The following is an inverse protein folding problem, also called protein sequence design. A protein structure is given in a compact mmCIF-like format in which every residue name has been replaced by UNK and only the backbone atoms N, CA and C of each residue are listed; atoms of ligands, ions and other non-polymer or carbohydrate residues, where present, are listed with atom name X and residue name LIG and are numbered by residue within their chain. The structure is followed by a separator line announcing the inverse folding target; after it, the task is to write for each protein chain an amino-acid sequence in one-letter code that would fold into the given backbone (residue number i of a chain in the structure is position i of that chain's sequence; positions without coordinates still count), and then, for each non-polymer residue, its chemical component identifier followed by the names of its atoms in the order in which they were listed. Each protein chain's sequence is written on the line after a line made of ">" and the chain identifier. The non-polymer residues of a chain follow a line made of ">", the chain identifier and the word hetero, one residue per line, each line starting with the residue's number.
data_IF_215012512344
#
_entry.id   IF_215012512344
#
_cell.length_a   1.000
_cell.length_b   1.000
_cell.length_c   1.000
_cell.angle_alpha   90.00
_cell.angle_beta   90.00
_cell.angle_gamma   90.00
#
_symmetry.space_group_name_H-M   'P 1'
#
loop_
_entity.id
_entity.type
_entity.pdbx_description
1 polymer ?
#
# COMPACT_ATOMS: atom_id res chain seq x y z
N UNK A 1 6.24 -27.90 0.80
CA UNK A 1 6.39 -26.71 0.69
C UNK A 1 5.39 -25.82 0.22
N UNK A 2 5.03 -24.58 0.87
CA UNK A 2 3.64 -23.89 1.67
C UNK A 2 4.26 -22.70 1.02
N UNK A 3 3.55 -22.56 -0.54
CA UNK A 3 3.85 -21.33 -0.72
C UNK A 3 3.02 -20.20 -0.46
N UNK A 4 3.30 -19.55 0.58
CA UNK A 4 2.94 -18.21 1.25
C UNK A 4 2.12 -17.38 0.28
N UNK A 5 1.09 -16.89 0.39
CA UNK A 5 0.34 -16.01 -0.54
C UNK A 5 0.48 -14.97 0.23
N UNK A 6 0.99 -13.65 -0.26
CA UNK A 6 1.39 -12.29 -0.05
C UNK A 6 0.09 -11.53 1.08
N UNK A 7 0.65 -10.94 1.85
CA UNK A 7 -0.20 -10.39 2.70
C UNK A 7 -0.35 -9.00 2.04
N UNK A 8 -1.58 -8.56 1.56
CA UNK A 8 -2.05 -7.51 0.80
C UNK A 8 -2.40 -6.81 1.92
N UNK A 9 -1.21 -6.05 2.44
CA UNK A 9 -1.39 -4.31 3.39
C UNK A 9 -2.13 -3.58 1.83
N UNK A 10 -2.60 -2.44 2.12
CA UNK A 10 -3.67 -1.81 0.81
C UNK A 10 -2.65 -0.63 0.71
N UNK A 11 -1.40 -0.63 0.94
CA UNK A 11 0.12 -0.13 0.72
C UNK A 11 0.13 -0.95 -0.99
N UNK A 12 -0.15 -0.51 -1.87
CA UNK A 12 0.39 -1.47 -3.40
C UNK A 12 1.43 -1.66 -3.26
N UNK A 13 2.46 -2.04 -2.77
CA UNK A 13 3.47 -2.93 -2.80
C UNK A 13 3.65 -4.25 -3.16
N UNK A 14 3.37 -4.45 -4.04
CA UNK A 14 3.52 -6.09 -4.10
C UNK A 14 4.62 -6.63 -4.53
N UNK A 15 5.12 -7.15 -3.42
CA UNK A 15 6.77 -7.60 -3.76
C UNK A 15 6.44 -9.25 -4.36
N UNK A 16 6.45 -9.08 -5.60
CA UNK A 16 6.55 -10.63 -5.91
C UNK A 16 8.08 -10.88 -5.62
N UNK A 17 8.08 -12.49 -4.97
CA UNK A 17 9.49 -13.04 -5.01
C UNK A 17 9.66 -14.30 -5.98
N UNK A 18 10.07 -14.28 -7.31
CA UNK A 18 10.87 -15.22 -7.84
C UNK A 18 12.40 -14.92 -8.24
N UNK A 19 12.79 -16.39 -8.16
CA UNK A 19 14.62 -16.39 -7.64
C UNK A 19 14.94 -16.38 -9.06
N UNK A 20 15.89 -15.43 -9.58
CA UNK A 20 16.71 -15.96 -10.74
C UNK A 20 17.71 -14.47 -10.87
N UNK A 21 19.48 -14.48 -10.86
CA UNK A 21 20.26 -14.17 -10.72
C UNK A 21 20.09 -13.05 -12.09
N UNK A 22 19.76 -11.85 -11.50
CA UNK A 22 19.16 -10.32 -12.20
C UNK A 22 18.25 -9.91 -11.84
N UNK A 23 18.18 -8.23 -12.01
CA UNK A 23 16.88 -7.37 -11.18
C UNK A 23 15.52 -7.99 -12.01
N UNK A 24 14.95 -8.48 -11.18
CA UNK A 24 13.25 -8.43 -11.98
C UNK A 24 13.04 -7.11 -11.83
N UNK A 25 11.76 -7.06 -12.83
CA UNK A 25 10.94 -6.11 -13.24
C UNK A 25 9.40 -6.40 -13.39
N UNK A 26 8.88 -5.57 -12.82
CA UNK A 26 7.62 -5.54 -12.47
C UNK A 26 6.87 -4.55 -12.78
N UNK A 27 5.82 -4.56 -13.65
CA UNK A 27 4.67 -3.27 -13.78
C UNK A 27 3.27 -3.44 -13.18
N UNK A 28 2.92 -2.47 -12.60
CA UNK A 28 1.18 -3.26 -12.04
C UNK A 28 0.39 -1.76 -12.80
N UNK A 29 -0.71 -2.14 -12.97
CA UNK A 29 -1.98 -1.41 -12.99
C UNK A 29 -3.09 -1.92 -12.32
N UNK A 30 -3.95 -0.84 -12.21
CA UNK A 30 -4.83 -1.13 -11.17
C UNK A 30 -6.13 -0.15 -11.52
N UNK A 31 -7.41 -0.73 -11.38
CA UNK A 31 -8.73 0.05 -11.68
C UNK A 31 -9.52 0.62 -10.47
N UNK A 32 -9.69 1.21 -9.67
CA UNK A 32 -10.79 1.36 -8.86
C UNK A 32 -12.00 2.57 -8.84
N UNK A 33 -12.96 1.75 -8.05
CA UNK A 33 -14.22 3.23 -7.59
C UNK A 33 -13.77 4.33 -7.11
N UNK A 34 -12.63 3.79 -6.06
CA UNK A 34 -11.73 4.70 -4.99
C UNK A 34 -10.40 4.54 -4.84
N UNK A 35 -9.44 5.51 -4.77
CA UNK A 35 -8.65 5.46 -4.00
C UNK A 35 -8.87 5.97 -2.74
N UNK A 36 -8.57 4.75 -1.76
CA UNK A 36 -8.32 4.87 0.03
C UNK A 36 -6.84 4.58 0.17
N UNK A 37 -6.22 5.66 0.77
CA UNK A 37 -5.14 5.76 1.45
C UNK A 37 -5.15 6.15 3.63
N UNK A 38 -4.47 4.79 4.35
CA UNK A 38 -4.78 5.24 5.22
C UNK A 38 -6.62 5.96 6.32
N UNK A 39 -7.26 4.47 5.35
CA UNK A 39 -8.57 5.23 5.74
C UNK A 39 -9.46 6.50 4.74
N UNK A 40 -8.72 7.16 4.29
CA UNK A 40 -9.27 7.84 3.95
C UNK A 40 -9.36 8.34 2.11
N UNK A 41 -10.61 8.98 1.37
CA UNK A 41 -10.64 9.16 -0.08
C UNK A 41 -9.42 9.61 -0.96
N UNK A 42 -8.78 9.66 -1.45
CA UNK A 42 -7.74 10.63 -2.26
C UNK A 42 -8.17 10.87 -3.86
N UNK A 43 -9.46 10.05 -4.32
CA UNK A 43 -10.42 10.63 -4.98
C UNK A 43 -11.69 11.31 -5.36
N UNK A 44 -11.86 12.01 -4.21
CA UNK A 44 -13.06 12.33 -3.57
C UNK A 44 -14.28 11.09 -3.61
N UNK A 45 -13.81 10.10 -3.81
CA UNK A 45 -14.93 9.04 -4.02
C UNK A 45 -15.27 8.82 -5.40
N UNK A 46 -14.31 9.63 -6.53
CA UNK A 46 -14.36 8.90 -7.63
C UNK A 46 -13.11 8.12 -8.10
N UNK A 47 -13.50 7.87 -10.01
CA UNK A 47 -12.40 6.09 -9.99
C UNK A 47 -11.27 6.77 -9.96
N UNK A 48 -10.60 5.84 -9.81
CA UNK A 48 -9.18 5.86 -9.66
C UNK A 48 -8.65 4.90 -10.76
N UNK A 49 -7.33 5.45 -11.22
CA UNK A 49 -6.62 4.34 -12.36
C UNK A 49 -4.91 4.97 -11.98
N UNK A 50 -4.35 3.69 -11.18
CA UNK A 50 -2.94 3.46 -11.02
C UNK A 50 -1.79 2.84 -11.26
N UNK A 51 -1.02 3.33 -11.51
CA UNK A 51 0.61 1.60 -11.77
C UNK A 51 1.77 2.36 -11.16
N UNK A 52 2.26 1.26 -11.66
CA UNK A 52 3.15 1.09 -10.90
C UNK A 52 4.77 0.22 -11.64
N UNK A 53 6.09 0.39 -10.94
CA UNK A 53 7.33 -0.10 -12.08
C UNK A 53 7.95 -0.24 -10.97
N UNK A 54 8.55 -1.21 -10.75
CA UNK A 54 9.43 -1.74 -9.76
C UNK A 54 10.43 -2.79 -10.09
N UNK A 55 12.04 -2.39 -9.89
CA UNK A 55 13.29 -3.07 -10.02
C UNK A 55 13.39 -3.88 -8.44
N UNK A 56 13.54 -5.19 -8.45
CA UNK A 56 13.96 -5.38 -7.35
C UNK A 56 15.18 -6.37 -7.57
N UNK A 57 16.09 -6.49 -6.81
CA UNK A 57 17.25 -7.43 -6.91
C UNK A 57 16.60 -8.71 -5.61
N UNK A 58 16.90 -9.94 -6.38
CA UNK A 58 16.27 -11.47 -5.85
C UNK A 58 17.34 -11.51 -5.14
N UNK A 59 18.70 -11.10 -5.02
CA UNK A 59 20.30 -12.20 -4.06
C UNK A 59 20.11 -10.84 -2.98
N UNK A 60 19.96 -9.80 -3.20
CA UNK A 60 20.28 -8.77 -1.63
C UNK A 60 18.72 -8.25 -1.49
N UNK A 61 17.88 -8.65 -1.60
CA UNK A 61 16.22 -7.92 -0.97
C UNK A 61 16.20 -6.44 -1.65
N UNK A 62 16.98 -5.74 -2.33
CA UNK A 62 17.03 -4.22 -2.48
C UNK A 62 15.99 -3.81 -3.25
N UNK A 63 15.09 -3.16 -3.42
CA UNK A 63 14.23 -2.52 -4.49
C UNK A 63 14.24 -0.92 -4.48
N UNK A 64 13.80 -1.10 -5.68
CA UNK A 64 13.02 1.01 -6.12
C UNK A 64 12.21 0.67 -7.14
N UNK A 65 10.79 1.85 -7.19
CA UNK A 65 10.19 2.03 -7.49
C UNK A 65 9.32 3.03 -7.73
N UNK A 66 9.06 3.85 -8.56
CA UNK A 66 7.92 4.13 -8.80
C UNK A 66 6.24 4.05 -9.14
N UNK A 67 5.59 4.94 -8.45
CA UNK A 67 3.73 4.35 -8.26
C UNK A 67 3.62 5.62 -9.16
N UNK A 68 2.10 5.83 -9.89
CA UNK A 68 1.12 6.83 -9.37
C UNK A 68 -0.71 6.85 -9.83
N UNK A 69 -1.34 7.71 -9.69
CA UNK A 69 -2.93 7.51 -9.55
C UNK A 69 -2.69 9.17 -10.04
N UNK A 70 -4.13 8.84 -10.01
CA UNK A 70 -5.13 10.14 -10.55
C UNK A 70 -5.68 10.31 -8.89
N UNK A 71 -6.01 11.70 -8.35
CA UNK A 71 -6.41 12.37 -6.98
C UNK A 71 -7.51 13.42 -7.04
N UNK A 72 -8.11 13.61 -5.96
CA UNK A 72 -8.55 14.73 -6.25
C UNK A 72 -9.34 15.19 -4.69
N UNK A 73 -8.30 16.18 -4.16
CA UNK A 73 -8.28 17.15 -2.78
C UNK A 73 -9.32 18.38 -2.97
N UNK A 74 -10.10 18.32 -4.14
CA UNK A 74 -10.96 19.92 -4.88
C UNK A 74 -10.05 20.68 -4.80
N UNK A 75 -8.71 20.67 -5.32
CA UNK A 75 -7.46 21.61 -5.48
C UNK A 75 -7.29 21.36 -7.09
N UNK A 76 -5.91 22.23 -7.27
CA UNK A 76 -5.17 22.13 -8.73
C UNK A 76 -4.81 20.53 -8.92
N UNK A 77 -4.44 20.09 -7.46
CA UNK A 77 -4.03 18.51 -7.90
C UNK A 77 -4.82 17.91 -8.23
N UNK A 78 -4.09 16.37 -9.14
CA UNK A 78 -4.87 15.37 -9.83
C UNK A 78 -4.39 14.76 -10.15
N UNK A 79 -2.96 14.42 -9.60
CA UNK A 79 -2.00 13.42 -9.96
C UNK A 79 -1.00 13.18 -8.64
N UNK A 80 -0.91 12.11 -8.35
CA UNK A 80 -0.12 11.48 -7.06
C UNK A 80 0.91 11.06 -7.99
N UNK A 81 2.50 10.75 -7.49
CA UNK A 81 3.81 9.98 -7.86
C UNK A 81 4.40 9.64 -6.93
N UNK A 82 4.73 8.65 -6.77
CA UNK A 82 5.92 8.06 -5.36
C UNK A 82 6.75 7.48 -6.04
N UNK A 83 7.74 7.99 -5.12
CA UNK A 83 9.27 7.15 -5.27
C UNK A 83 9.43 6.64 -4.26
N UNK A 84 10.17 5.22 -4.48
CA UNK A 84 10.58 4.45 -3.16
C UNK A 84 11.85 3.63 -3.90
N UNK A 85 12.18 3.14 -2.50
CA UNK A 85 13.57 2.32 -2.46
C UNK A 85 13.52 1.98 -1.11
N UNK A 86 14.10 0.82 -0.66
CA UNK A 86 14.42 -0.10 0.42
C UNK A 86 14.48 -1.68 0.07
N UNK A 87 15.00 -2.32 1.28
CA UNK A 87 15.47 -3.31 1.38
C UNK A 87 14.61 -4.27 2.47
N UNK A 88 13.55 -6.01 1.48
CA UNK A 88 12.95 -6.50 1.77
C UNK A 88 13.62 -7.74 2.03
N UNK A 89 13.23 -8.81 3.51
CA UNK A 89 13.54 -9.94 3.15
C UNK A 89 13.41 -10.75 4.54
N UNK A 90 13.03 -12.32 4.00
CA UNK A 90 12.84 -13.11 4.81
C UNK A 90 13.52 -13.99 5.39
N UNK A 91 13.82 -14.28 6.43
CA UNK A 91 14.52 -14.74 7.89
C UNK A 91 14.40 -16.46 7.44
N UNK A 92 14.95 -17.48 7.63
CA UNK A 92 14.31 -18.81 7.68
C UNK A 92 13.71 -19.14 8.62
N UNK A 93 13.35 -18.63 9.51
CA UNK A 93 11.56 -18.79 10.84
C UNK A 93 10.92 -18.41 10.27
N UNK A 94 10.65 -17.36 8.60
CA UNK A 94 9.34 -17.13 8.43
C UNK A 94 9.42 -15.65 8.41
N UNK A 95 10.10 -15.28 9.72
CA UNK A 95 9.98 -13.56 9.45
C UNK A 95 10.14 -12.59 8.48
N UNK A 96 9.35 -11.87 8.09
CA UNK A 96 9.53 -11.14 6.94
C UNK A 96 9.98 -9.40 7.41
N UNK A 97 10.79 -8.99 6.64
CA UNK A 97 11.10 -7.42 7.66
C UNK A 97 11.19 -6.89 6.08
N UNK A 98 11.16 -5.51 6.34
CA UNK A 98 11.00 -4.31 5.24
C UNK A 98 11.11 -3.12 5.65
N UNK A 99 12.21 -2.67 5.01
CA UNK A 99 13.15 -1.40 5.81
C UNK A 99 13.06 -0.28 3.87
N UNK A 100 12.77 0.60 4.02
CA UNK A 100 12.52 1.65 3.52
C UNK A 100 12.28 3.63 3.31
N UNK A 101 11.92 3.93 2.34
CA UNK A 101 11.72 5.74 2.04
C UNK A 101 10.49 5.67 0.98
N UNK A 102 10.05 6.31 1.27
CA UNK A 102 9.01 6.69 0.04
C UNK A 102 9.09 8.56 0.03
N UNK A 103 8.55 9.08 -0.95
CA UNK A 103 8.42 10.45 -1.08
C UNK A 103 7.07 10.38 -1.96
N UNK A 104 6.42 10.94 -1.61
CA UNK A 104 5.24 11.20 -1.76
C UNK A 104 5.04 12.51 -2.73
N UNK A 105 4.65 13.15 -4.16
CA UNK A 105 4.88 14.32 -5.08
C UNK A 105 3.44 14.59 -5.48
N UNK A 106 3.02 15.99 -5.59
CA UNK A 106 2.07 16.27 -6.24
C UNK A 106 2.02 17.67 -7.11
N UNK A 107 2.63 16.65 -8.51
CA UNK A 107 3.10 17.76 -9.49
C UNK A 107 2.67 19.10 -9.43
N UNK A 108 1.15 19.31 -9.78
CA UNK A 108 0.32 20.72 -9.37
C UNK A 108 0.86 21.18 -8.37
N UNK A 109 0.95 21.01 -7.40
CA UNK A 109 0.92 21.45 -5.75
C UNK A 109 1.66 20.90 -4.95
N UNK A 110 3.29 21.49 -4.98
CA UNK A 110 4.50 20.36 -4.39
C UNK A 110 4.52 21.24 -3.29
N UNK A 111 3.13 22.18 -2.66
CA UNK A 111 3.05 22.08 -0.56
C UNK A 111 2.34 21.25 -0.01
N UNK A 112 1.89 19.62 -0.97
CA UNK A 112 1.59 18.29 -0.69
C UNK A 112 2.54 17.99 -0.56
N UNK A 113 3.76 17.53 -0.90
CA UNK A 113 4.92 16.60 -1.01
C UNK A 113 5.01 16.22 -0.12
N UNK A 114 5.52 14.81 0.60
CA UNK A 114 5.91 14.51 1.74
C UNK A 114 6.57 13.04 1.88
N UNK A 115 7.11 12.77 2.89
CA UNK A 115 8.70 11.84 2.57
C UNK A 115 7.79 11.08 4.27
N UNK A 116 8.44 10.01 4.19
CA UNK A 116 8.41 9.00 4.85
C UNK A 116 9.39 8.01 5.36
N UNK A 117 10.16 7.61 6.08
CA UNK A 117 11.19 6.52 6.26
C UNK A 117 10.28 5.10 7.41
N UNK A 118 10.31 4.12 6.77
CA UNK A 118 9.37 2.96 7.35
C UNK A 118 10.08 1.14 7.39
N UNK A 119 9.78 1.02 8.32
CA UNK A 119 10.20 -0.36 9.13
C UNK A 119 8.45 -1.29 9.50
N UNK A 120 8.57 -2.11 8.70
CA UNK A 120 7.91 -3.41 8.65
C UNK A 120 8.44 -4.92 8.73
N UNK A 121 7.23 -5.32 9.98
CA UNK A 121 7.72 -6.60 9.98
C UNK A 121 6.22 -7.69 9.91
N UNK A 122 6.52 -8.93 9.75
CA UNK A 122 5.29 -9.92 9.90
C UNK A 122 5.77 -11.39 10.10
N UNK A 123 5.32 -11.99 10.49
CA UNK A 123 5.00 -13.29 11.04
C UNK A 123 3.94 -13.83 10.63
N UNK A 124 4.09 -14.98 9.71
CA UNK A 124 3.19 -16.06 9.29
C UNK A 124 1.66 -14.55 8.89
N UNK A 125 0.47 -14.45 9.59
CA UNK A 125 -0.08 -14.12 9.41
C UNK A 125 -0.92 -12.69 9.99
N UNK A 126 0.32 -12.25 11.13
CA UNK A 126 0.30 -10.69 11.72
C UNK A 126 1.42 -10.09 10.99
N UNK A 127 1.24 -8.63 10.61
CA UNK A 127 2.25 -7.85 10.81
C UNK A 127 1.92 -6.80 11.65
N UNK A 128 3.02 -5.89 11.46
CA UNK A 128 3.18 -4.15 11.63
C UNK A 128 3.95 -3.53 11.09
N UNK A 129 3.48 -2.07 10.93
CA UNK A 129 4.72 -1.01 9.71
C UNK A 129 4.32 -0.16 10.84
N UNK A 130 5.94 0.85 10.60
CA UNK A 130 5.81 1.66 11.20
C UNK A 130 6.40 3.03 10.33
N UNK A 131 5.36 3.91 10.26
CA UNK A 131 6.19 4.83 9.36
C UNK A 131 6.76 6.09 9.89
N UNK A 132 7.36 6.68 9.93
CA UNK A 132 7.65 7.64 10.30
C UNK A 132 8.10 9.03 9.43
N UNK A 133 7.15 10.00 9.53
CA UNK A 133 7.29 10.96 8.61
C UNK A 133 8.48 12.41 9.14
N UNK A 134 8.89 11.83 7.97
CA UNK A 134 10.05 13.59 8.29
C UNK A 134 9.34 14.86 8.07
N UNK A 135 10.11 15.82 8.53
CA UNK A 135 10.36 17.49 8.86
C UNK A 135 8.78 17.19 9.90
N UNK A 136 7.72 17.73 9.20
CA UNK A 136 6.27 17.77 10.07
C UNK A 136 5.08 16.81 9.16
N UNK A 137 5.89 15.86 9.04
CA UNK A 137 4.81 15.13 8.07
C UNK A 137 4.30 13.96 9.36
N UNK A 138 3.00 13.70 9.82
CA UNK A 138 2.68 12.86 11.01
C UNK A 138 3.08 11.60 10.87
N UNK A 139 3.49 10.68 11.97
CA UNK A 139 3.74 9.40 12.02
C UNK A 139 2.53 8.31 11.78
N UNK A 140 2.90 7.46 11.50
CA UNK A 140 1.63 6.41 11.28
C UNK A 140 2.49 4.76 11.67
N UNK A 141 1.26 4.21 12.51
CA UNK A 141 1.92 2.89 12.84
C UNK A 141 0.26 1.92 12.27
N UNK A 142 0.65 0.62 11.63
CA UNK A 142 -0.65 -0.28 11.30
C UNK A 142 -0.01 -1.65 11.94
N UNK A 143 -1.46 -2.31 12.06
CA UNK A 143 -1.03 -3.34 12.65
C UNK A 143 -2.22 -4.10 11.46
N UNK A 144 -1.83 -5.30 10.69
CA UNK A 144 -2.43 -6.17 10.18
C UNK A 144 -2.27 -7.53 10.26
N UNK A 145 -3.59 -8.35 9.90
CA UNK A 145 -4.01 -9.76 10.12
C UNK A 145 -4.27 -10.10 8.99
N UNK A 146 -4.07 -11.39 8.18
CA UNK A 146 -4.53 -11.92 7.08
C UNK A 146 -4.66 -13.66 7.54
N UNK A 147 -6.54 -13.46 6.94
CA UNK A 147 -6.72 -14.91 7.76
C UNK A 147 -6.54 -16.22 7.11
N UNK A 148 -4.79 -16.22 6.78
CA UNK A 148 -4.69 -17.26 6.14
C UNK A 148 -4.60 -17.17 4.34
N UNK A 149 -5.26 -18.44 4.08
CA UNK A 149 -5.64 -18.51 2.66
C UNK A 149 -6.54 -17.65 2.58
N UNK A 150 -7.69 -16.95 3.28
CA UNK A 150 -8.55 -17.12 2.92
C UNK A 150 -9.10 -15.78 1.92
N UNK A 151 -8.26 -15.29 1.90
CA UNK A 151 -8.37 -13.33 0.64
C UNK A 151 -8.13 -12.90 1.99
N UNK A 152 -9.06 -12.95 3.27
CA UNK A 152 -9.33 -11.73 3.78
C UNK A 152 -8.47 -11.15 4.63
N UNK A 153 -8.41 -9.69 4.84
CA UNK A 153 -7.53 -9.25 5.46
C UNK A 153 -7.96 -8.09 6.74
N UNK A 154 -7.53 -7.71 7.86
CA UNK A 154 -8.19 -6.34 8.35
C UNK A 154 -6.49 -5.78 8.46
N UNK A 155 -6.26 -4.29 8.56
CA UNK A 155 -5.10 -3.94 9.42
C UNK A 155 -6.01 -2.55 10.00
N UNK A 156 -5.71 -2.15 10.81
CA UNK A 156 -5.79 -1.28 12.02
C UNK A 156 -4.36 -0.19 11.97
N UNK A 157 -4.50 0.99 11.70
CA UNK A 157 -3.57 2.06 11.65
C UNK A 157 -4.45 3.45 13.06
N UNK A 158 -3.09 3.86 13.34
CA UNK A 158 -3.18 5.58 14.00
C UNK A 158 -2.04 5.98 13.48
N UNK A 159 -2.75 7.32 12.69
CA UNK A 159 -1.76 8.45 12.30
C UNK A 159 -1.84 9.52 13.10
N UNK A 160 -0.48 9.67 13.85
CA UNK A 160 -0.60 10.14 14.77
C UNK A 160 -0.92 11.92 14.60
N UNK A 161 -1.93 11.85 15.52
CA UNK A 161 -2.81 13.86 15.53
C UNK A 161 -3.45 14.02 14.31
N UNK A 162 -3.98 12.95 13.27
CA UNK A 162 -4.88 13.03 12.17
C UNK A 162 -5.61 12.21 12.54
N UNK A 163 -5.44 10.87 12.59
CA UNK A 163 -6.70 9.89 12.86
C UNK A 163 -6.60 8.71 13.02
N UNK A 164 -7.83 8.01 13.18
CA UNK A 164 -7.17 6.16 13.15
C UNK A 164 -8.09 5.44 12.30
N UNK A 165 -8.15 4.09 11.44
CA UNK A 165 -8.47 3.84 10.50
C UNK A 165 -8.31 2.56 10.37
N UNK A 166 -9.82 1.60 10.10
CA UNK A 166 -9.85 0.48 9.96
C UNK A 166 -10.39 -0.58 8.46
N UNK A 167 -9.23 -0.48 8.13
CA UNK A 167 -9.52 -1.28 6.56
C UNK A 167 -9.91 -3.24 6.69
N UNK A 168 -10.89 -3.47 6.19
CA UNK A 168 -11.31 -4.98 6.00
C UNK A 168 -10.98 -5.46 4.60
N UNK A 169 -9.91 -6.28 3.85
CA UNK A 169 -9.70 -6.18 2.47
C UNK A 169 -10.48 -7.90 2.32
N UNK A 170 -10.94 -7.99 1.39
CA UNK A 170 -11.15 -9.67 0.47
C UNK A 170 -10.42 -9.59 -0.95
N UNK A 171 -9.50 -10.30 -1.04
CA UNK A 171 -8.79 -10.93 -2.29
C UNK A 171 -9.83 -12.09 -3.03
N UNK A 172 -10.21 -11.61 -4.38
CA UNK A 172 -10.75 -13.21 -4.60
C UNK A 172 -9.70 -14.07 -4.99
N UNK A 173 -9.56 -14.95 -4.83
CA UNK A 173 -8.74 -16.65 -4.71
C UNK A 173 -8.02 -16.87 -6.29
N UNK A 174 -9.01 -16.20 -6.92
CA UNK A 174 -8.79 -16.61 -8.71
C UNK A 174 -8.61 -15.73 -9.42
N UNK A 175 -7.78 -15.29 -10.12
CA UNK A 175 -7.49 -14.30 -11.20
C UNK A 175 -8.82 -14.50 -12.73
N UNK A 176 -8.84 -13.87 -13.27
CA UNK A 176 -9.96 -14.11 -14.45
C UNK A 176 -8.83 -13.69 -15.57
N UNK A 177 -8.10 -14.07 -16.75
CA UNK A 177 -7.35 -13.66 -17.28
C UNK A 177 -6.32 -13.33 -17.36
N UNK A 178 -5.81 -13.24 -15.99
CA UNK A 178 -4.82 -12.66 -15.68
C UNK A 178 -4.97 -11.44 -14.88
N UNK A 179 -6.51 -11.15 -14.95
CA UNK A 179 -6.91 -9.94 -13.69
C UNK A 179 -7.23 -10.29 -12.67
N UNK A 180 -6.80 -9.59 -10.91
CA UNK A 180 -7.26 -9.98 -9.95
C UNK A 180 -8.05 -8.63 -9.48
N UNK A 181 -9.14 -9.29 -8.43
CA UNK A 181 -10.46 -8.64 -7.80
C UNK A 181 -9.89 -8.65 -6.62
N UNK A 182 -10.34 -7.02 -6.00
CA UNK A 182 -10.52 -7.05 -4.64
C UNK A 182 -11.71 -6.24 -4.08
N UNK A 183 -11.98 -6.33 -2.95
CA UNK A 183 -13.31 -5.43 -2.46
C UNK A 183 -12.85 -4.64 -1.02
N UNK A 184 -12.63 -3.64 -0.58
CA UNK A 184 -12.54 -3.27 0.24
C UNK A 184 -13.51 -2.58 1.42
N UNK A 185 -13.29 -2.30 2.56
CA UNK A 185 -14.37 -1.48 3.34
C UNK A 185 -13.08 -0.44 4.04
N UNK A 186 -13.33 0.41 4.21
CA UNK A 186 -12.62 1.74 5.24
C UNK A 186 -13.69 2.44 6.35
N UNK A 187 -12.90 2.64 7.45
CA UNK A 187 -13.69 3.41 8.21
C UNK A 187 -12.30 3.96 8.75
N UNK A 188 -12.31 5.55 8.76
CA UNK A 188 -11.32 6.57 9.33
C UNK A 188 -12.42 7.43 10.24
N UNK A 189 -12.02 7.66 11.85
CA UNK A 189 -12.23 8.49 12.54
C UNK A 189 -10.84 9.46 12.89
N UNK A 190 -11.30 10.61 12.30
CA UNK A 190 -10.43 11.84 11.94
C UNK A 190 -10.25 12.32 14.09
N UNK A 191 -9.21 12.83 14.36
CA UNK A 191 -8.44 13.25 15.50
C UNK A 191 -9.47 14.03 16.49
N UNK A 192 -10.39 15.01 15.22
CA UNK A 192 -11.08 16.24 15.91
C UNK A 192 -12.73 16.03 15.06
N UNK A 193 -12.82 14.66 14.91
CA UNK A 193 -14.19 13.88 14.80
C UNK A 193 -15.01 15.08 13.94
N UNK A 194 -14.07 16.12 12.52
CA UNK A 194 -14.96 16.48 11.81
C UNK A 194 -14.76 15.95 10.30
N UNK A 195 -13.71 15.01 10.37
CA UNK A 195 -13.97 14.58 9.04
C UNK A 195 -13.37 12.93 8.69
N UNK A 196 -14.70 12.58 9.51
CA UNK A 196 -14.72 10.90 9.19
C UNK A 196 -14.94 10.41 7.99
N UNK A 197 -14.86 9.72 7.74
CA UNK A 197 -15.14 8.84 6.36
C UNK A 197 -15.34 7.44 6.73
N UNK A 198 -16.21 7.07 5.95
CA UNK A 198 -16.38 5.16 5.21
C UNK A 198 -16.35 5.47 3.96
N UNK A 199 -15.62 4.58 3.41
CA UNK A 199 -15.33 3.94 2.42
C UNK A 199 -15.27 2.04 1.67
N UNK A 200 -15.49 2.09 0.55
CA UNK A 200 -15.91 0.86 -0.08
C UNK A 200 -14.80 1.30 -1.31
N UNK A 201 -14.21 0.18 -1.26
CA UNK A 201 -13.33 -0.07 -2.74
C UNK A 201 -13.46 -1.28 -3.27
N UNK A 202 -14.10 -1.36 -4.75
CA UNK A 202 -13.59 -1.94 -5.76
C UNK A 202 -12.61 -1.75 -6.27
N UNK A 203 -11.79 -3.20 -6.80
CA UNK A 203 -10.57 -3.12 -7.77
C UNK A 203 -10.16 -4.42 -8.48
N UNK A 204 -10.27 -3.69 -9.58
CA UNK A 204 -9.21 -4.58 -10.80
C UNK A 204 -7.71 -4.23 -11.05
N UNK A 205 -6.87 -5.14 -11.29
CA UNK A 205 -5.46 -5.16 -11.01
C UNK A 205 -4.77 -6.19 -11.87
N UNK A 206 -3.53 -6.16 -12.58
CA UNK A 206 -2.88 -6.78 -12.86
C UNK A 206 -1.59 -6.63 -13.08
N UNK A 207 -0.76 -7.34 -12.27
CA UNK A 207 0.51 -7.32 -12.97
C UNK A 207 1.59 -7.82 -14.08
N UNK A 208 2.56 -7.73 -14.60
CA UNK A 208 3.00 -7.85 -15.90
C UNK A 208 4.65 -8.38 -16.11
#
# INVERSE_FOLDING_TARGET
>A
MIKFKKIAVLLLISTSYMSLSAADVEFNLALSNDYIWRGMSQTGEDPAASGGFDVSSSEHGAYVGVWGSNVDFGSETNTELDYYFGYADESARGVSFDVGYISYNYPAEGGLDFEEIYVGVAYKWVGVLISKGLEQTPDNTEWSVALGDSGLGVTYGDYDGVGKYTLVSFDFPKEISGISFGIGLSDFDSADGNADEDGFVFTFSRNF
#
